data_IF_065762760677
#
_entry.id   IF_065762760677
#
_cell.length_a   1.000
_cell.length_b   1.000
_cell.length_c   1.000
_cell.angle_alpha   90.00
_cell.angle_beta   90.00
_cell.angle_gamma   90.00
#
_symmetry.space_group_name_H-M   'P 1'
#
loop_
_entity.id
_entity.type
_entity.pdbx_description
1 polymer ?
#
# COMPACT_ATOMS: atom_id res chain seq x y z
N UNK A 1 -24.42 8.71 1.01
CA UNK A 1 -23.51 8.84 -0.25
C UNK A 1 -22.26 7.98 0.63
N UNK A 2 -21.54 7.12 -0.53
CA UNK A 2 -20.31 6.26 0.10
C UNK A 2 -18.97 7.13 -0.21
N UNK A 3 -18.41 7.44 0.36
CA UNK A 3 -16.89 8.19 0.54
C UNK A 3 -16.34 7.08 0.56
N UNK A 4 -15.60 6.09 -0.14
CA UNK A 4 -14.77 5.51 -0.52
C UNK A 4 -13.62 6.14 -1.06
N UNK A 5 -12.95 6.53 0.10
CA UNK A 5 -11.60 7.62 -0.08
C UNK A 5 -10.76 6.68 0.85
N UNK A 6 -11.08 5.87 1.60
CA UNK A 6 -10.02 5.23 1.99
C UNK A 6 -8.81 4.04 1.89
N UNK A 7 -9.98 3.06 0.75
CA UNK A 7 -9.66 1.87 0.74
C UNK A 7 -9.13 1.89 -0.58
N UNK A 8 -9.56 2.80 -1.41
CA UNK A 8 -8.81 2.52 -2.79
C UNK A 8 -7.32 2.87 -2.49
N UNK A 9 -6.65 3.46 -1.95
CA UNK A 9 -5.28 3.95 -1.48
C UNK A 9 -4.52 2.60 -1.00
N UNK A 10 -4.96 2.24 -0.04
CA UNK A 10 -5.04 0.97 0.31
C UNK A 10 -4.61 -0.24 -0.34
N UNK A 11 -5.61 -0.68 -0.83
CA UNK A 11 -5.53 -1.57 -1.96
C UNK A 11 -4.65 -1.51 -3.26
N UNK A 12 -4.38 -0.05 -3.57
CA UNK A 12 -3.31 0.22 -4.67
C UNK A 12 -1.77 -0.09 -4.00
N UNK A 13 -1.71 0.56 -2.73
CA UNK A 13 -0.22 0.25 -1.88
C UNK A 13 -0.20 -1.17 -2.23
N UNK A 14 -1.15 -2.08 -1.72
CA UNK A 14 -0.80 -3.82 -1.35
C UNK A 14 -0.47 -3.96 -3.01
N UNK A 15 -1.35 -4.06 -3.98
CA UNK A 15 -1.56 -4.57 -5.02
C UNK A 15 0.40 -4.21 -5.68
N UNK A 16 0.27 -2.66 -5.69
CA UNK A 16 1.59 -2.50 -6.36
C UNK A 16 2.76 -3.32 -5.19
N UNK A 17 2.84 -3.40 -3.81
CA UNK A 17 3.71 -3.94 -3.06
C UNK A 17 3.87 -5.30 -3.37
N UNK A 18 2.97 -6.05 -3.47
CA UNK A 18 2.66 -7.44 -4.04
C UNK A 18 3.30 -7.62 -5.65
N UNK A 19 2.96 -7.08 -6.80
CA UNK A 19 3.63 -6.80 -7.62
C UNK A 19 5.14 -6.39 -7.76
N UNK A 20 5.69 -5.68 -7.13
CA UNK A 20 7.08 -5.22 -6.49
C UNK A 20 7.94 -6.52 -6.37
N UNK A 21 7.37 -7.36 -5.06
CA UNK A 21 7.50 -8.80 -4.46
C UNK A 21 7.64 -9.59 -5.99
N UNK A 22 6.60 -10.25 -6.20
CA UNK A 22 6.23 -10.86 -7.28
C UNK A 22 7.20 -10.51 -8.69
N UNK A 23 7.15 -9.45 -9.06
CA UNK A 23 8.25 -9.08 -10.49
C UNK A 23 9.23 -10.12 -10.14
N UNK A 24 10.81 -9.88 -9.74
CA UNK A 24 11.87 -10.90 -9.96
C UNK A 24 11.34 -12.38 -10.51
N UNK A 25 10.51 -12.81 -9.73
CA UNK A 25 10.13 -14.44 -9.79
C UNK A 25 9.38 -14.71 -11.01
N UNK A 26 8.27 -13.89 -11.22
CA UNK A 26 7.97 -14.25 -12.88
C UNK A 26 7.92 -13.27 -14.15
N UNK A 27 8.57 -12.54 -13.96
CA UNK A 27 9.05 -11.21 -15.41
C UNK A 27 10.55 -12.30 -16.01
N UNK A 28 11.06 -12.63 -15.02
CA UNK A 28 12.85 -13.00 -15.69
C UNK A 28 13.20 -11.73 -16.27
N UNK A 29 13.04 -10.44 -16.65
CA UNK A 29 14.18 -9.70 -16.46
C UNK A 29 15.47 -9.70 -16.19
N UNK A 30 16.42 -9.23 -17.37
CA UNK A 30 17.88 -9.33 -17.31
C UNK A 30 17.81 -7.85 -15.58
N UNK A 31 17.22 -7.21 -15.11
CA UNK A 31 17.09 -6.40 -14.83
C UNK A 31 17.31 -6.82 -13.16
N UNK A 32 16.71 -8.39 -12.76
CA UNK A 32 16.49 -9.15 -12.13
C UNK A 32 17.64 -9.68 -11.81
N UNK A 33 18.43 -9.87 -12.91
CA UNK A 33 19.55 -10.77 -12.70
C UNK A 33 20.76 -10.39 -12.19
N UNK A 34 20.87 -9.07 -11.89
CA UNK A 34 21.74 -8.58 -10.58
C UNK A 34 20.93 -8.66 -9.20
N UNK A 35 21.86 -9.39 -8.20
CA UNK A 35 21.15 -9.53 -7.07
C UNK A 35 20.57 -8.26 -6.38
N UNK A 36 21.38 -7.28 -6.88
CA UNK A 36 21.13 -6.37 -6.13
C UNK A 36 19.59 -5.43 -6.21
N UNK A 37 19.11 -5.82 -7.50
CA UNK A 37 18.34 -4.83 -8.09
C UNK A 37 16.86 -5.66 -7.25
N UNK A 38 16.78 -7.36 -7.62
CA UNK A 38 16.44 -7.85 -7.37
C UNK A 38 15.89 -8.00 -5.64
N UNK A 39 16.69 -8.35 -4.72
CA UNK A 39 16.74 -7.76 -3.37
C UNK A 39 15.97 -6.21 -2.98
N UNK A 40 16.07 -4.71 -4.03
CA UNK A 40 15.93 -3.73 -3.88
C UNK A 40 13.96 -3.90 -4.63
N UNK A 41 14.13 -4.73 -5.15
CA UNK A 41 12.26 -4.55 -5.27
C UNK A 41 11.89 -5.16 -4.64
N UNK A 42 11.92 -6.27 -4.21
CA UNK A 42 11.35 -7.70 -2.94
C UNK A 42 11.53 -6.48 -1.59
N UNK A 43 12.75 -5.23 -1.25
CA UNK A 43 12.70 -4.73 -0.04
C UNK A 43 11.83 -3.84 -0.13
N UNK A 44 11.69 -3.04 -1.55
CA UNK A 44 10.71 -1.86 -1.45
C UNK A 44 9.02 -2.35 -1.56
N UNK A 45 9.13 -3.78 -2.22
CA UNK A 45 7.77 -4.39 -2.51
C UNK A 45 7.18 -5.09 -0.73
N UNK A 46 7.72 -5.25 -0.46
CA UNK A 46 7.43 -5.50 1.34
C UNK A 46 7.18 -4.66 2.18
N UNK A 47 8.35 -3.43 2.02
CA UNK A 47 7.60 -2.37 2.50
C UNK A 47 6.11 -1.35 2.31
N UNK A 48 6.05 -1.48 0.85
CA UNK A 48 4.43 -1.21 0.59
C UNK A 48 3.99 -2.12 1.10
N UNK A 49 3.59 -3.39 0.40
CA UNK A 49 2.60 -4.63 1.49
C UNK A 49 2.67 -3.80 2.70
N UNK A 50 3.59 -4.52 3.65
CA UNK A 50 3.62 -3.55 4.94
C UNK A 50 2.99 -2.63 5.66
N UNK A 51 3.58 -1.36 4.54
CA UNK A 51 2.48 -0.03 4.53
C UNK A 51 1.21 0.07 4.21
N UNK A 52 0.66 -0.59 3.84
CA UNK A 52 -0.36 -1.28 3.19
C UNK A 52 -1.65 -1.78 4.38
N UNK A 53 -0.89 -3.12 4.58
CA UNK A 53 -1.31 -4.06 5.86
C UNK A 53 -1.16 -3.10 7.30
N UNK A 54 -0.35 -2.56 7.86
CA UNK A 54 -0.17 -2.19 9.14
C UNK A 54 -1.08 -0.78 9.17
N UNK A 55 -1.89 -0.77 9.82
CA UNK A 55 -3.13 0.40 9.86
C UNK A 55 -2.29 1.80 10.13
N UNK A 56 -1.75 2.35 9.84
CA UNK A 56 -1.61 4.01 9.85
C UNK A 56 -1.51 4.51 8.85
N UNK A 57 -3.07 5.15 7.96
CA UNK A 57 -3.37 6.27 7.13
C UNK A 57 -3.05 7.63 7.84
N UNK A 58 -2.11 8.35 7.97
CA UNK A 58 -2.12 9.63 8.65
C UNK A 58 -3.01 10.05 7.42
N UNK A 59 -3.07 9.77 6.25
CA UNK A 59 -4.44 11.11 5.61
C UNK A 59 -5.66 10.72 6.33
N UNK A 60 -6.35 9.49 6.71
CA UNK A 60 -7.44 9.77 7.34
C UNK A 60 -7.64 9.98 8.71
N UNK A 61 -6.40 10.09 9.47
CA UNK A 61 -6.22 10.51 11.04
C UNK A 61 -5.98 11.95 11.32
N UNK A 62 -4.91 12.33 10.19
CA UNK A 62 -5.44 14.13 9.80
C UNK A 62 -6.58 14.34 9.01
N UNK A 63 -7.00 13.84 8.02
CA UNK A 63 -8.70 14.36 7.49
C UNK A 63 -9.37 14.04 8.85
N UNK A 64 -9.51 14.40 10.02
CA UNK A 64 -10.77 14.22 11.17
C UNK A 64 -12.17 14.44 10.81
N UNK A 65 -12.52 13.44 9.76
CA UNK A 65 -13.63 13.46 9.34
C UNK A 65 -14.58 12.51 10.14
N UNK A 66 -14.37 12.85 11.32
CA UNK A 66 -15.43 12.24 12.31
C UNK A 66 -16.86 12.36 12.04
N UNK A 67 -17.32 11.82 11.29
CA UNK A 67 -18.78 11.11 10.97
C UNK A 67 -19.49 10.97 12.26
N UNK A 68 -19.65 11.45 12.91
CA UNK A 68 -20.37 11.39 14.34
C UNK A 68 -20.66 13.08 14.26
N UNK A 69 -21.68 13.43 13.32
CA UNK A 69 -22.56 14.84 14.15
C UNK A 69 -23.19 13.76 15.02
N UNK A 70 -23.16 14.44 16.27
CA UNK A 70 -23.56 13.50 17.75
C UNK A 70 -24.82 14.23 17.32
N UNK A 71 -25.94 13.83 17.67
CA UNK A 71 -27.31 14.79 17.47
C UNK A 71 -27.34 14.95 18.84
N UNK A 72 -27.19 16.19 19.04
CA UNK A 72 -27.61 16.57 20.61
C UNK A 72 -28.93 16.42 20.79
N UNK A 73 -28.81 15.42 21.42
CA UNK A 73 -30.33 15.41 22.19
C UNK A 73 -30.39 16.04 23.64
#
# INVERSE_FOLDING_TARGET
MTINVGTPDRILRLIIGVLLIAAPFITGWALFANPVWMWASVIVGVVLALTGIIRFCPGYTLLNISTVRNKQG
#
